data_IF_207192216504
#
_entry.id   IF_207192216504
#
_cell.length_a   1.000
_cell.length_b   1.000
_cell.length_c   1.000
_cell.angle_alpha   90.00
_cell.angle_beta   90.00
_cell.angle_gamma   90.00
#
_symmetry.space_group_name_H-M   'P 1'
#
loop_
_entity.id
_entity.type
_entity.pdbx_description
1 polymer ?
#
# COMPACT_ATOMS: atom_id res chain seq x y z
N UNK A 1 -13.24 -19.72 6.57
CA UNK A 1 -12.68 -19.45 5.30
C UNK A 1 -13.82 -19.04 4.34
N UNK A 2 -14.99 -18.25 5.20
CA UNK A 2 -16.03 -17.26 4.15
C UNK A 2 -16.06 -15.61 4.39
N UNK A 3 -15.39 -15.57 5.24
CA UNK A 3 -14.69 -14.06 5.17
C UNK A 3 -13.26 -13.45 5.21
N UNK A 4 -12.81 -14.36 3.88
CA UNK A 4 -11.55 -13.86 3.26
C UNK A 4 -11.89 -13.85 1.80
N UNK A 5 -11.34 -12.48 1.38
CA UNK A 5 -11.33 -11.59 -0.49
C UNK A 5 -10.65 -12.75 -1.11
N UNK A 6 -11.16 -13.61 -2.37
CA UNK A 6 -10.10 -13.84 -2.74
C UNK A 6 -8.94 -13.27 -3.19
N UNK A 7 -8.07 -13.79 -3.84
CA UNK A 7 -6.61 -13.22 -4.47
C UNK A 7 -7.23 -12.06 -5.28
N UNK A 8 -6.39 -11.19 -5.39
CA UNK A 8 -6.53 -10.45 -6.85
C UNK A 8 -5.00 -9.75 -7.08
N UNK A 9 -4.75 -9.40 -8.57
CA UNK A 9 -3.82 -9.55 -9.25
C UNK A 9 -3.83 -8.03 -9.61
N UNK A 10 -2.87 -7.46 -9.09
CA UNK A 10 -2.92 -5.76 -9.18
C UNK A 10 -1.92 -5.39 -10.61
N UNK A 11 -2.23 -5.14 -11.58
CA UNK A 11 -2.09 -5.57 -13.24
C UNK A 11 -2.41 -3.92 -13.56
N UNK A 12 -1.61 -3.06 -14.50
CA UNK A 12 -2.35 -2.16 -15.24
C UNK A 12 -1.88 -2.23 -16.75
N UNK A 13 -2.18 -2.46 -17.68
CA UNK A 13 -1.73 -2.82 -19.09
C UNK A 13 -1.30 -1.21 -19.73
N UNK A 14 -1.85 -0.07 -19.42
CA UNK A 14 -0.91 1.07 -20.13
C UNK A 14 -0.62 2.29 -19.40
N UNK A 15 -0.12 1.48 -17.86
CA UNK A 15 0.95 2.27 -17.25
C UNK A 15 2.14 1.52 -16.40
N UNK A 16 2.98 1.82 -16.20
CA UNK A 16 4.14 1.07 -15.43
C UNK A 16 3.66 0.96 -13.78
N UNK A 17 3.27 0.68 -12.95
CA UNK A 17 2.82 0.11 -11.69
C UNK A 17 4.22 -0.31 -10.47
N UNK A 18 3.92 -0.10 -9.44
CA UNK A 18 4.93 -0.50 -8.25
C UNK A 18 6.43 -0.20 -8.63
N UNK A 19 6.30 0.93 -9.15
CA UNK A 19 7.65 1.35 -9.24
C UNK A 19 8.24 2.35 -8.26
N UNK A 20 9.55 2.36 -7.91
CA UNK A 20 10.06 2.27 -6.74
C UNK A 20 9.62 4.27 -6.22
N UNK A 21 9.43 4.37 -5.28
CA UNK A 21 8.80 5.76 -4.83
C UNK A 21 7.02 5.93 -5.40
N UNK A 22 6.68 5.08 -5.72
CA UNK A 22 5.47 5.35 -6.44
C UNK A 22 4.23 4.95 -5.34
N UNK A 23 3.07 5.46 -5.94
CA UNK A 23 1.78 5.34 -5.25
C UNK A 23 0.74 5.04 -6.63
N UNK A 24 0.29 3.88 -6.36
CA UNK A 24 -0.58 3.29 -6.82
C UNK A 24 -2.18 2.94 -6.49
N UNK A 25 -2.81 3.08 -7.40
CA UNK A 25 -4.49 2.99 -7.25
C UNK A 25 -5.17 2.34 -7.91
N UNK A 26 -5.96 1.17 -7.14
CA UNK A 26 -6.48 0.05 -7.71
C UNK A 26 -7.76 0.65 -7.53
N UNK A 27 -8.81 0.17 -8.50
CA UNK A 27 -9.93 -0.66 -7.93
C UNK A 27 -10.51 -2.27 -7.79
N UNK A 28 -11.20 -2.13 -6.61
CA UNK A 28 -11.57 -3.75 -6.60
C UNK A 28 -13.16 -3.77 -6.32
N UNK A 29 -13.53 -4.89 -7.20
CA UNK A 29 -14.85 -5.00 -6.95
C UNK A 29 -15.01 -6.37 -5.91
N UNK A 30 -16.17 -6.12 -5.00
CA UNK A 30 -16.22 -7.32 -4.02
C UNK A 30 -18.01 -7.87 -4.04
N UNK A 31 -18.04 -9.25 -3.46
CA UNK A 31 -19.56 -9.58 -3.88
C UNK A 31 -20.70 -8.99 -3.01
N UNK A 32 -19.65 -8.75 -1.91
CA UNK A 32 -20.48 -8.19 -0.40
C UNK A 32 -19.28 -7.16 0.01
N UNK A 33 -20.20 -6.54 0.84
CA UNK A 33 -19.19 -5.00 2.20
C UNK A 33 -18.51 -6.28 2.61
N UNK A 34 -17.26 -6.12 2.91
CA UNK A 34 -16.16 -6.35 3.75
C UNK A 34 -16.46 -5.77 4.91
N UNK A 35 -17.44 -4.50 5.49
CA UNK A 35 -17.52 -4.47 6.77
C UNK A 35 -15.84 -4.38 7.45
N UNK A 36 -15.39 -4.53 9.08
CA UNK A 36 -14.54 -4.23 9.00
C UNK A 36 -13.02 -4.82 8.79
N UNK A 37 -12.36 -4.35 8.27
CA UNK A 37 -10.93 -5.42 8.03
C UNK A 37 -10.24 -4.98 9.20
N UNK A 38 -10.21 -6.70 9.42
CA UNK A 38 -8.59 -7.34 10.15
C UNK A 38 -7.35 -6.96 9.78
N UNK A 39 -7.09 -6.92 8.69
CA UNK A 39 -5.67 -7.73 7.95
C UNK A 39 -5.89 -7.81 6.68
N UNK A 40 -4.81 -7.58 5.58
CA UNK A 40 -4.54 -7.62 4.48
C UNK A 40 -3.37 -8.50 4.37
N UNK A 41 -3.69 -9.49 2.90
CA UNK A 41 -2.28 -10.37 2.65
C UNK A 41 -1.83 -9.79 1.44
N UNK A 42 -0.55 -9.93 1.48
CA UNK A 42 0.07 -9.34 0.04
C UNK A 42 1.59 -9.85 -0.31
N UNK A 43 1.92 -10.42 -1.50
CA UNK A 43 2.68 -11.08 -1.81
C UNK A 43 3.25 -10.12 -3.19
N UNK A 44 4.50 -10.45 -3.93
CA UNK A 44 4.76 -10.55 -5.14
C UNK A 44 5.34 -12.21 -6.11
N UNK A 45 5.59 -12.02 -6.87
CA UNK A 45 5.92 -13.55 -7.54
C UNK A 45 7.74 -13.22 -7.71
N UNK A 46 8.35 -12.24 -7.52
CA UNK A 46 9.74 -11.91 -7.72
C UNK A 46 10.26 -11.84 -9.26
N UNK A 47 9.19 -11.74 -10.44
CA UNK A 47 9.30 -12.06 -11.50
C UNK A 47 10.78 -10.57 -11.94
N UNK A 48 10.69 -9.59 -11.13
CA UNK A 48 11.77 -8.46 -12.00
C UNK A 48 13.12 -8.72 -11.46
N UNK A 49 13.73 -8.52 -12.58
CA UNK A 49 15.53 -8.51 -12.89
C UNK A 49 16.42 -7.62 -11.74
N UNK A 50 17.29 -8.34 -11.15
CA UNK A 50 18.18 -8.14 -10.31
C UNK A 50 17.47 -6.96 -9.54
N UNK A 51 17.75 -5.88 -9.01
CA UNK A 51 17.32 -4.67 -7.91
C UNK A 51 15.94 -5.02 -7.85
N UNK A 52 15.09 -4.71 -9.28
CA UNK A 52 13.64 -4.64 -9.43
C UNK A 52 13.09 -5.75 -8.89
N UNK A 53 13.49 -7.11 -8.29
CA UNK A 53 12.77 -8.02 -7.66
C UNK A 53 12.46 -7.91 -6.37
N UNK A 54 13.02 -6.86 -5.68
CA UNK A 54 12.81 -6.42 -4.74
C UNK A 54 11.71 -5.20 -4.66
N UNK A 55 11.18 -4.95 -3.35
CA UNK A 55 9.80 -4.20 -3.28
C UNK A 55 10.11 -3.27 -1.89
N UNK A 56 10.22 -2.28 -1.56
CA UNK A 56 9.85 -1.71 -0.43
C UNK A 56 8.42 -1.49 -0.26
N UNK A 57 7.71 -2.06 0.37
CA UNK A 57 6.20 -1.44 0.74
C UNK A 57 6.26 -0.89 2.10
N UNK A 58 6.09 0.50 1.53
CA UNK A 58 5.98 1.56 2.90
C UNK A 58 4.26 1.19 3.95
N UNK A 59 3.37 0.93 3.05
CA UNK A 59 2.02 1.27 3.25
C UNK A 59 1.28 0.67 2.59
N UNK A 60 -0.26 0.56 2.86
CA UNK A 60 -1.32 0.70 2.14
C UNK A 60 -2.79 1.12 2.70
N UNK A 61 -3.30 1.45 1.41
CA UNK A 61 -4.67 2.00 2.42
C UNK A 61 -6.00 1.50 1.54
N UNK A 62 -6.90 0.93 2.25
CA UNK A 62 -8.12 0.67 2.03
C UNK A 62 -8.79 1.35 1.91
N UNK A 63 -9.50 2.03 0.90
CA UNK A 63 -10.61 2.66 1.10
C UNK A 63 -12.32 2.29 0.89
N UNK A 64 -13.05 2.10 1.93
CA UNK A 64 -14.31 1.67 1.26
C UNK A 64 -14.93 2.78 0.69
N UNK A 65 -15.32 2.91 -0.84
CA UNK A 65 -16.39 3.49 -1.74
C UNK A 65 -17.63 4.11 -0.83
N UNK A 66 -18.09 3.36 -0.57
CA UNK A 66 -19.95 3.69 0.12
C UNK A 66 -19.75 4.02 1.16
N UNK A 67 -18.91 3.95 2.21
CA UNK A 67 -18.71 4.29 3.72
C UNK A 67 -17.82 5.09 3.76
N UNK A 68 -16.68 5.36 2.60
CA UNK A 68 -16.08 6.38 2.96
C UNK A 68 -14.73 6.23 4.05
N UNK A 69 -15.22 4.69 4.33
CA UNK A 69 -13.91 4.37 5.45
C UNK A 69 -12.85 4.07 5.28
N UNK A 70 -11.51 4.54 5.83
CA UNK A 70 -9.98 4.22 5.62
C UNK A 70 -9.67 2.99 6.25
N UNK A 71 -8.97 1.97 6.17
CA UNK A 71 -8.28 0.98 6.44
C UNK A 71 -6.91 1.41 6.19
N UNK A 72 -5.53 1.47 7.17
CA UNK A 72 -4.30 1.83 6.86
C UNK A 72 -3.58 0.43 6.97
N UNK A 73 -2.68 0.02 6.58
CA UNK A 73 -1.49 -1.23 6.91
C UNK A 73 -0.53 -0.67 6.62
N UNK A 74 0.40 -0.95 7.68
CA UNK A 74 1.69 -0.07 8.07
C UNK A 74 2.60 -1.22 7.80
N UNK A 75 3.51 -1.06 6.68
CA UNK A 75 4.46 -2.44 6.48
C UNK A 75 5.87 -2.02 6.58
N UNK A 76 6.23 -0.76 6.10
CA UNK A 76 7.82 0.12 6.14
C UNK A 76 8.91 -1.36 6.21
N UNK A 77 8.80 -2.01 5.40
CA UNK A 77 9.69 -3.56 4.85
C UNK A 77 10.17 -3.66 3.24
N UNK A 78 11.26 -4.38 3.07
CA UNK A 78 11.39 -4.77 2.06
C UNK A 78 11.08 -6.19 2.02
N UNK A 79 10.15 -6.46 0.86
CA UNK A 79 9.63 -7.85 -0.08
C UNK A 79 10.60 -8.02 -0.51
N UNK A 80 11.86 -9.13 -0.36
CA UNK A 80 12.80 -9.55 -1.11
C UNK A 80 13.21 -10.86 -1.00
N UNK A 81 13.29 -11.94 -1.63
CA UNK A 81 14.74 -12.95 -1.47
C UNK A 81 15.87 -12.54 -0.72
N UNK A 82 15.63 -11.71 -0.92
CA UNK A 82 17.93 -11.03 -0.87
C UNK A 82 17.96 -10.24 -0.38
N UNK A 83 16.96 -9.49 0.81
CA UNK A 83 17.09 -8.64 1.54
C UNK A 83 15.93 -8.85 2.68
N UNK A 84 16.51 -8.11 4.04
CA UNK A 84 15.87 -8.04 5.17
C UNK A 84 15.97 -9.15 5.73
N UNK A 85 14.58 -9.81 5.57
CA UNK A 85 14.41 -11.47 6.36
C UNK A 85 14.15 -12.42 5.27
N UNK A 86 13.95 -12.17 4.01
CA UNK A 86 14.05 -13.20 2.95
C UNK A 86 12.45 -13.90 2.19
N UNK A 87 11.54 -12.73 2.94
CA UNK A 87 10.35 -13.14 2.56
C UNK A 87 9.87 -11.88 1.69
N UNK A 88 8.57 -12.73 0.73
CA UNK A 88 8.08 -11.91 -0.40
C UNK A 88 6.54 -11.62 0.00
N UNK A 89 6.39 -12.34 1.00
CA UNK A 89 5.16 -12.43 1.33
C UNK A 89 4.55 -12.18 2.64
N UNK A 90 3.43 -11.33 2.84
CA UNK A 90 3.12 -10.93 4.46
C UNK A 90 1.73 -10.56 4.75
N UNK A 91 0.95 -10.96 5.83
CA UNK A 91 -0.03 -10.69 6.54
C UNK A 91 0.19 -9.36 7.46
N UNK A 92 -0.49 -8.33 7.04
CA UNK A 92 -0.52 -6.72 8.27
C UNK A 92 -1.45 -6.78 8.51
N UNK A 93 -1.86 -6.83 10.01
CA UNK A 93 -2.99 -6.32 10.39
C UNK A 93 -3.43 -4.64 10.22
N UNK A 94 -4.71 -4.42 10.62
CA UNK A 94 -4.97 -3.30 10.94
C UNK A 94 -3.97 -2.28 11.77
N UNK A 95 -3.63 -1.30 10.90
CA UNK A 95 -2.85 -0.62 11.84
C UNK A 95 -3.61 0.58 13.49
N UNK A 96 -3.24 -0.03 14.17
CA UNK A 96 -3.15 0.89 15.72
C UNK A 96 -3.75 2.75 15.53
N UNK A 97 -4.41 2.99 16.41
CA UNK A 97 -4.22 4.59 16.81
C UNK A 97 -3.38 5.14 16.73
N UNK A 98 -2.23 5.01 17.24
CA UNK A 98 -1.16 5.76 17.29
C UNK A 98 -0.27 5.25 16.10
N UNK A 99 -0.40 4.22 15.26
CA UNK A 99 0.61 3.91 14.23
C UNK A 99 -0.04 5.16 12.91
N UNK A 100 -1.70 4.91 13.26
CA UNK A 100 -2.51 5.54 12.03
C UNK A 100 -2.16 7.30 12.41
N UNK A 101 -1.45 7.97 13.81
CA UNK A 101 -1.33 9.18 14.15
C UNK A 101 0.15 9.61 14.03
N UNK A 102 1.06 8.36 13.66
CA UNK A 102 2.48 8.48 13.57
C UNK A 102 2.05 8.81 11.88
N UNK A 103 1.51 7.71 11.20
CA UNK A 103 1.22 7.79 9.69
C UNK A 103 0.97 8.97 9.25
N UNK A 104 -0.07 9.59 9.78
CA UNK A 104 -0.68 10.86 9.09
C UNK A 104 0.04 11.86 9.19
N UNK A 105 0.87 12.06 10.56
CA UNK A 105 1.69 13.26 10.76
C UNK A 105 2.76 13.16 10.00
N UNK A 106 3.32 11.64 9.46
CA UNK A 106 4.69 12.03 8.53
C UNK A 106 4.07 11.62 7.18
N UNK A 107 2.83 11.45 7.11
CA UNK A 107 2.05 11.87 5.47
C UNK A 107 1.85 13.71 5.03
N UNK A 108 1.38 14.63 6.18
CA UNK A 108 1.39 15.48 5.80
C UNK A 108 2.63 16.09 6.42
N UNK A 109 3.27 16.05 6.87
CA UNK A 109 4.62 16.38 6.72
C UNK A 109 5.58 16.21 5.38
N UNK A 110 5.31 15.12 4.91
CA UNK A 110 5.58 15.09 3.49
C UNK A 110 5.11 15.65 2.53
N UNK A 111 3.85 15.58 2.46
CA UNK A 111 2.82 16.58 1.24
C UNK A 111 3.38 17.62 1.67
N UNK A 112 3.27 18.23 2.84
CA UNK A 112 3.47 19.95 3.09
C UNK A 112 4.88 20.46 2.70
N UNK A 113 5.99 19.32 2.94
CA UNK A 113 7.25 19.52 2.26
C UNK A 113 7.23 19.52 0.72
N UNK A 114 6.13 18.58 0.45
CA UNK A 114 6.50 18.04 -1.32
C UNK A 114 5.93 19.27 -1.86
N UNK A 115 4.74 20.06 -1.39
CA UNK A 115 4.12 21.26 -1.96
C UNK A 115 5.04 22.48 -1.74
N UNK A 116 5.81 22.80 0.17
CA UNK A 116 6.28 23.75 -0.05
C UNK A 116 8.02 23.77 -1.19
N UNK A 117 8.34 22.79 -1.61
CA UNK A 117 9.57 22.94 -2.62
C UNK A 117 8.76 23.26 -3.89
N UNK A 118 7.59 22.73 -4.10
CA UNK A 118 7.22 23.20 -5.39
C UNK A 118 6.41 24.35 -5.26
N UNK A 119 7.63 25.70 -5.48
CA UNK A 119 7.49 27.05 -6.54
C UNK A 119 6.35 27.59 -6.57
N UNK A 120 5.12 27.61 -6.16
CA UNK A 120 3.82 28.00 -5.81
C UNK A 120 4.15 29.46 -7.37
N UNK A 121 3.75 29.12 -8.45
CA UNK A 121 3.44 30.07 -9.13
C UNK A 121 2.46 29.55 -10.46
N UNK A 122 0.98 29.79 -9.56
CA UNK A 122 0.02 30.27 -10.60
C UNK A 122 -0.35 31.64 -10.35
N UNK A 123 0.15 32.71 -10.94
CA UNK A 123 -0.31 33.97 -10.99
C UNK A 123 0.55 33.79 -12.50
#
# INVERSE_FOLDING_TARGET
>A
DNDETRVRTLSDPHRKILQRGGIDSFIMSVPKSLGLLNYIRIWHDNSGEGSSASWFLKYIIVRDLQTMEKFYFIAQRWFSVEQADGLIERILPIAGEMEKQNFSYVLSKKAYFSISDGHLWFS
#
